data_IF_386839490294
#
_entry.id   IF_386839490294
#
_cell.length_a   1.000
_cell.length_b   1.000
_cell.length_c   1.000
_cell.angle_alpha   90.00
_cell.angle_beta   90.00
_cell.angle_gamma   90.00
#
_symmetry.space_group_name_H-M   'P 1'
#
loop_
_entity.id
_entity.type
_entity.pdbx_description
1 polymer ?
#
# COMPACT_ATOMS: atom_id res chain seq x y z
N UNK A 1 -20.44 -22.69 -4.04
CA UNK A 1 -21.43 -21.31 -4.13
C UNK A 1 -21.60 -21.11 -2.73
N UNK A 2 -21.31 -19.95 -1.71
CA UNK A 2 -21.74 -19.67 -0.36
C UNK A 2 -20.75 -18.61 -0.38
N UNK A 3 -21.49 -17.07 -1.44
CA UNK A 3 -21.64 -15.74 -1.02
C UNK A 3 -22.43 -15.47 0.24
N UNK A 4 -22.65 -14.59 0.67
CA UNK A 4 -23.34 -13.85 1.97
C UNK A 4 -22.97 -13.90 3.37
N UNK A 5 -21.87 -14.46 4.20
CA UNK A 5 -21.60 -14.33 5.25
C UNK A 5 -20.35 -13.19 5.43
N UNK A 6 -20.16 -12.48 4.74
CA UNK A 6 -18.85 -11.61 5.39
C UNK A 6 -19.13 -10.38 5.44
N UNK A 7 -20.42 -10.26 4.91
CA UNK A 7 -20.55 -8.59 4.41
C UNK A 7 -21.56 -8.09 5.55
N UNK A 8 -21.74 -8.27 6.77
CA UNK A 8 -22.05 -8.39 7.77
C UNK A 8 -21.22 -7.44 8.64
N UNK A 9 -19.97 -7.44 8.75
CA UNK A 9 -18.92 -6.91 9.80
C UNK A 9 -18.17 -5.52 9.08
N UNK A 10 -18.49 -5.49 7.70
CA UNK A 10 -17.48 -4.48 6.93
C UNK A 10 -17.92 -2.92 7.15
N UNK A 11 -18.49 -2.76 7.83
CA UNK A 11 -19.12 -0.68 7.84
C UNK A 11 -18.14 -0.35 9.07
N UNK A 12 -17.29 -0.99 9.47
CA UNK A 12 -16.79 -0.19 10.91
C UNK A 12 -15.06 0.05 10.55
N UNK A 13 -14.79 -0.72 10.05
CA UNK A 13 -13.10 -0.95 9.78
C UNK A 13 -12.66 -0.16 8.81
N UNK A 14 -13.53 0.00 7.87
CA UNK A 14 -12.80 1.00 6.56
C UNK A 14 -12.59 2.43 6.75
N UNK A 15 -13.03 3.06 7.26
CA UNK A 15 -12.47 4.67 7.19
C UNK A 15 -11.49 5.14 7.79
N UNK A 16 -10.95 4.24 8.94
CA UNK A 16 -10.05 4.27 9.93
C UNK A 16 -8.72 4.21 9.13
N UNK A 17 -8.12 2.99 8.71
CA UNK A 17 -7.19 2.46 8.02
C UNK A 17 -7.06 3.51 6.56
N UNK A 18 -7.69 3.87 6.27
CA UNK A 18 -7.94 4.83 4.77
C UNK A 18 -6.79 6.50 5.72
N UNK A 19 -7.05 6.22 6.85
CA UNK A 19 -6.28 7.72 6.95
C UNK A 19 -5.02 7.41 7.64
N UNK A 20 -4.59 6.74 7.66
CA UNK A 20 -3.13 6.04 8.22
C UNK A 20 -2.42 5.55 6.68
N UNK A 21 -3.28 4.84 6.18
CA UNK A 21 -2.40 4.74 4.35
C UNK A 21 -2.21 6.04 3.85
N UNK A 22 -3.70 7.03 3.65
CA UNK A 22 -2.78 8.62 3.37
C UNK A 22 -1.87 9.34 3.69
N UNK A 23 -1.61 8.97 5.11
CA UNK A 23 -0.84 9.66 5.89
C UNK A 23 0.87 9.35 5.03
N UNK A 24 0.49 8.26 5.11
CA UNK A 24 1.92 7.64 4.75
C UNK A 24 2.31 7.66 3.44
N UNK A 25 1.41 7.96 2.14
CA UNK A 25 1.41 8.41 0.76
C UNK A 25 1.64 9.79 1.04
N UNK A 26 0.60 10.63 1.83
CA UNK A 26 1.65 11.98 2.27
C UNK A 26 2.83 12.31 2.46
N UNK A 27 3.26 11.38 3.49
CA UNK A 27 4.93 11.41 3.41
C UNK A 27 5.55 11.26 2.09
N UNK A 28 5.22 10.76 0.97
CA UNK A 28 5.77 10.40 -0.28
C UNK A 28 6.33 11.81 -0.82
N UNK A 29 5.59 13.01 -0.42
CA UNK A 29 6.07 14.38 -0.86
C UNK A 29 6.69 15.04 0.15
N UNK A 30 7.49 14.41 1.02
CA UNK A 30 8.95 15.05 1.95
C UNK A 30 10.08 13.93 1.98
N UNK A 31 10.40 14.13 0.62
CA UNK A 31 12.22 14.55 0.80
C UNK A 31 12.50 13.60 -0.29
N UNK A 32 13.67 14.31 -1.20
CA UNK A 32 14.45 14.06 -1.84
C UNK A 32 15.54 13.40 -1.67
N UNK A 33 15.52 11.84 -2.86
CA UNK A 33 16.87 11.55 -2.97
C UNK A 33 17.57 10.07 -2.39
N UNK A 34 16.84 9.81 -0.81
CA UNK A 34 17.13 8.30 -0.60
C UNK A 34 16.07 7.61 -0.29
N UNK A 35 15.15 8.18 -0.59
CA UNK A 35 14.04 7.02 0.52
C UNK A 35 12.94 6.67 -0.89
N UNK A 36 12.84 7.26 -2.14
CA UNK A 36 12.04 6.51 -3.05
C UNK A 36 12.22 5.53 -3.42
N UNK A 37 13.00 4.64 -3.46
CA UNK A 37 12.82 3.11 -3.46
C UNK A 37 12.64 2.64 -1.75
N UNK A 38 13.38 2.76 -0.61
CA UNK A 38 13.01 2.27 0.23
C UNK A 38 11.62 2.46 1.17
N UNK A 39 11.17 3.43 0.48
CA UNK A 39 9.75 3.83 1.29
C UNK A 39 8.88 3.37 0.31
N UNK A 40 8.97 2.29 -0.36
CA UNK A 40 8.11 1.87 -1.05
C UNK A 40 8.18 0.26 -1.00
N UNK A 41 9.49 0.14 -0.61
CA UNK A 41 9.37 -1.45 0.10
C UNK A 41 9.52 -1.41 1.70
N UNK A 42 9.02 -0.56 2.28
CA UNK A 42 8.55 -0.32 3.30
C UNK A 42 7.38 -0.38 4.03
N UNK A 43 6.58 0.08 2.77
CA UNK A 43 5.11 0.41 2.42
C UNK A 43 4.53 -1.42 1.88
N UNK A 44 4.97 -1.72 1.16
CA UNK A 44 5.01 -3.37 0.80
C UNK A 44 5.29 -3.78 1.94
N UNK A 45 5.90 -4.07 2.72
CA UNK A 45 5.94 -5.08 3.88
C UNK A 45 5.58 -4.58 5.24
N UNK A 46 4.40 -3.27 4.97
CA UNK A 46 3.40 -2.95 5.73
C UNK A 46 2.10 -3.24 5.45
N UNK A 47 2.30 -3.23 4.13
CA UNK A 47 1.03 -4.05 3.10
C UNK A 47 0.37 -5.03 3.87
N UNK A 48 2.05 -5.99 3.83
CA UNK A 48 1.58 -7.37 4.11
C UNK A 48 1.19 -8.38 5.24
N UNK A 49 1.68 -6.61 6.30
CA UNK A 49 1.41 -7.28 7.35
C UNK A 49 -0.05 -6.73 8.10
N UNK A 50 -0.64 -5.88 7.17
CA UNK A 50 -2.52 -5.46 7.51
C UNK A 50 -2.95 -6.53 6.94
N UNK A 51 -2.61 -7.20 5.61
CA UNK A 51 -3.18 -8.73 4.76
C UNK A 51 -3.06 -9.69 6.17
N UNK A 52 -1.88 -9.85 6.73
CA UNK A 52 -1.38 -11.09 7.86
C UNK A 52 -2.55 -10.66 9.17
N UNK A 53 -2.71 -9.71 9.30
CA UNK A 53 -3.92 -9.21 10.21
C UNK A 53 -4.97 -8.90 10.35
N UNK A 54 -5.46 -9.63 8.84
CA UNK A 54 -6.83 -9.58 8.83
C UNK A 54 -7.54 -8.10 8.72
N UNK A 55 -6.31 -6.87 8.42
CA UNK A 55 -6.78 -5.81 8.17
C UNK A 55 -7.14 -5.42 6.60
N UNK A 56 -6.86 -5.79 5.76
CA UNK A 56 -7.06 -5.78 4.93
C UNK A 56 -7.54 -7.07 3.79
N UNK A 57 -8.39 -7.19 2.78
CA UNK A 57 -8.95 -8.57 2.01
C UNK A 57 -8.04 -8.44 1.15
N UNK A 58 -7.67 -9.93 0.40
CA UNK A 58 -6.50 -10.26 -0.46
C UNK A 58 -7.02 -9.48 -1.82
N UNK A 59 -7.99 -9.15 -2.37
CA UNK A 59 -8.39 -8.14 -3.53
C UNK A 59 -8.35 -6.66 -3.13
N UNK A 60 -7.79 -6.32 -2.03
CA UNK A 60 -7.10 -5.26 -1.44
C UNK A 60 -6.08 -4.91 -1.53
N UNK A 61 -5.29 -5.97 -1.09
CA UNK A 61 -3.92 -6.18 -0.89
C UNK A 61 -3.28 -6.35 -2.61
N UNK A 62 -4.29 -6.91 -3.53
CA UNK A 62 -3.36 -6.91 -4.61
C UNK A 62 -3.30 -5.78 -5.69
N UNK A 63 -4.46 -4.90 -5.53
CA UNK A 63 -4.81 -3.69 -6.16
C UNK A 63 -3.56 -2.70 -5.40
N UNK A 64 -3.41 -2.86 -4.11
CA UNK A 64 -2.55 -1.27 -3.68
C UNK A 64 -1.08 -2.23 -3.98
N UNK A 65 -0.81 -3.58 -3.77
CA UNK A 65 0.51 -4.12 -4.21
C UNK A 65 1.13 -3.86 -5.14
N UNK A 66 -0.31 -3.82 -6.63
CA UNK A 66 0.48 -3.56 -7.67
C UNK A 66 0.93 -1.66 -8.45
N UNK A 67 0.16 -1.07 -7.49
CA UNK A 67 0.35 0.39 -7.54
C UNK A 67 1.72 0.56 -7.07
N UNK A 68 1.97 -0.02 -5.50
CA UNK A 68 3.49 0.18 -5.02
C UNK A 68 4.42 -0.35 -5.90
N UNK A 69 4.29 -1.70 -6.52
CA UNK A 69 5.30 -2.19 -7.26
C UNK A 69 5.43 -1.55 -8.84
N UNK A 70 4.38 -0.97 -9.17
CA UNK A 70 4.66 0.18 -10.62
C UNK A 70 5.11 1.41 -10.12
N UNK A 71 5.13 1.99 -8.82
CA UNK A 71 6.04 3.28 -8.12
C UNK A 71 7.25 2.46 -8.04
N UNK A 72 7.55 1.44 -7.91
CA UNK A 72 8.66 0.49 -7.27
C UNK A 72 9.53 0.49 -8.89
N UNK A 73 9.39 0.29 -9.81
CA UNK A 73 9.67 0.50 -11.22
C UNK A 73 9.94 1.71 -11.58
N UNK A 74 8.99 2.80 -11.37
CA UNK A 74 9.40 3.98 -11.88
C UNK A 74 10.55 4.53 -11.47
N UNK A 75 10.61 4.40 -9.90
CA UNK A 75 11.70 4.85 -8.53
C UNK A 75 13.20 4.58 -9.51
N UNK A 76 12.92 3.06 -10.03
CA UNK A 76 14.32 2.51 -10.17
C UNK A 76 14.58 2.96 -11.49
N UNK A 77 13.55 2.95 -12.69
CA UNK A 77 14.05 3.61 -13.76
C UNK A 77 14.75 5.21 -13.56
N UNK A 78 13.87 5.66 -13.10
CA UNK A 78 14.63 7.15 -12.42
C UNK A 78 15.90 7.08 -11.87
N UNK A 79 16.77 6.33 -11.02
CA UNK A 79 17.99 5.76 -10.27
C UNK A 79 19.30 5.67 -11.85
N UNK A 80 17.94 4.60 -12.42
CA UNK A 80 19.20 4.37 -13.45
C UNK A 80 19.28 5.65 -14.67
N UNK A 81 18.60 6.00 -14.98
CA UNK A 81 18.78 7.51 -16.24
C UNK A 81 19.08 8.48 -15.30
N UNK A 82 19.33 8.46 -14.41
CA UNK A 82 21.11 9.58 -13.70
C UNK A 82 20.30 11.21 -14.46
N UNK A 83 19.01 11.74 -14.28
CA UNK A 83 18.74 12.79 -14.29
C UNK A 83 18.31 13.67 -12.98
#
# INVERSE_FOLDING_TARGET
>A
MGILTDVVFAPAVGPLKGVLWLARIIAEQAERTLYDEDVIRAALLSLEQQLEAGEIGEDEYDKQEELLLERLKIARERMRSGL
#
